data_IF_447590750058
#
_entry.id   IF_447590750058
#
_cell.length_a   1.000
_cell.length_b   1.000
_cell.length_c   1.000
_cell.angle_alpha   90.00
_cell.angle_beta   90.00
_cell.angle_gamma   90.00
#
_symmetry.space_group_name_H-M   'P 1'
#
loop_
_entity.id
_entity.type
_entity.pdbx_description
1 polymer ?
#
# COMPACT_ATOMS: atom_id res chain seq x y z
N UNK A 1 41.06 37.77 -7.35
CA UNK A 1 40.28 38.57 -7.14
C UNK A 1 38.84 37.73 -6.96
N UNK A 2 38.36 38.38 -5.42
CA UNK A 2 36.98 37.85 -4.90
C UNK A 2 35.71 38.67 -5.59
N UNK A 3 34.65 37.93 -6.23
CA UNK A 3 33.26 38.12 -6.05
C UNK A 3 32.38 37.60 -5.39
N UNK A 4 32.10 38.25 -4.28
CA UNK A 4 30.78 37.33 -3.76
C UNK A 4 29.68 37.90 -4.01
N UNK A 5 28.67 37.32 -4.83
CA UNK A 5 27.39 37.70 -4.88
C UNK A 5 26.42 37.57 -4.01
N UNK A 6 26.08 38.66 -2.98
CA UNK A 6 24.62 38.86 -2.03
C UNK A 6 23.92 38.51 -2.94
N UNK A 7 22.99 37.76 -2.47
CA UNK A 7 21.46 37.44 -2.83
C UNK A 7 20.13 37.55 -1.57
N UNK A 8 19.39 39.01 -1.80
CA UNK A 8 19.00 39.32 -0.58
C UNK A 8 17.63 38.52 -0.56
N UNK A 9 17.15 38.00 0.56
CA UNK A 9 15.70 37.26 0.91
C UNK A 9 15.13 38.58 0.94
N UNK A 10 13.33 38.55 0.25
CA UNK A 10 12.68 39.41 0.85
C UNK A 10 11.14 38.89 0.90
N UNK A 11 10.96 38.34 2.42
CA UNK A 11 9.49 37.17 2.32
C UNK A 11 8.85 38.14 2.48
N UNK A 12 7.82 38.50 1.95
CA UNK A 12 6.27 39.54 2.29
C UNK A 12 5.42 38.30 1.96
N UNK A 13 4.36 38.26 3.04
CA UNK A 13 3.25 37.86 2.33
C UNK A 13 2.47 38.02 4.30
N UNK A 14 1.65 39.35 3.45
CA UNK A 14 0.22 39.32 4.56
C UNK A 14 -0.67 39.36 3.85
N UNK A 15 -1.43 38.17 4.08
CA UNK A 15 -3.37 38.07 3.36
C UNK A 15 -3.59 37.35 5.14
N UNK A 16 -4.49 38.43 5.24
CA UNK A 16 -5.69 37.64 6.16
C UNK A 16 -7.13 38.00 5.97
N UNK A 17 -7.92 37.57 6.46
CA UNK A 17 -9.56 37.69 6.13
C UNK A 17 -10.12 36.48 5.09
N UNK A 18 -10.80 35.62 5.48
CA UNK A 18 -12.41 35.97 5.89
C UNK A 18 -12.98 35.08 6.60
N UNK A 19 -13.62 35.36 7.79
CA UNK A 19 -14.34 34.80 8.87
C UNK A 19 -15.64 34.79 8.10
N UNK A 20 -16.84 33.71 7.98
CA UNK A 20 -18.54 33.81 8.28
C UNK A 20 -18.62 32.55 7.67
N UNK A 21 -19.75 31.53 8.55
CA UNK A 21 -21.07 31.99 9.49
C UNK A 21 -21.70 31.21 9.86
N UNK A 22 -22.56 30.80 10.73
CA UNK A 22 -23.40 29.79 12.02
C UNK A 22 -24.74 29.60 10.66
N UNK A 23 -25.23 28.53 10.83
CA UNK A 23 -25.62 28.36 12.05
C UNK A 23 -27.09 27.16 11.19
N UNK A 24 -28.05 27.14 11.71
CA UNK A 24 -29.17 25.44 12.05
C UNK A 24 -29.80 25.08 11.68
N UNK A 25 -30.21 24.12 12.34
CA UNK A 25 -31.84 23.44 12.73
C UNK A 25 -32.92 22.54 11.76
N UNK A 26 -33.09 21.34 12.02
CA UNK A 26 -34.71 21.13 12.02
C UNK A 26 -35.08 20.73 11.07
N UNK A 27 -36.38 19.57 10.55
CA UNK A 27 -36.90 18.72 12.08
C UNK A 27 -37.38 17.14 11.51
N UNK A 28 -37.44 16.17 12.61
CA UNK A 28 -38.80 15.50 13.10
C UNK A 28 -39.66 14.95 11.71
N UNK A 29 -39.91 13.66 11.65
CA UNK A 29 -41.18 12.59 12.25
C UNK A 29 -40.95 11.54 11.90
N UNK A 30 -40.80 10.31 12.88
CA UNK A 30 -41.57 9.78 13.55
C UNK A 30 -42.74 9.02 12.83
N UNK A 31 -42.73 8.08 12.43
CA UNK A 31 -43.77 6.87 12.75
C UNK A 31 -43.04 5.41 13.02
N UNK A 32 -43.65 4.98 14.62
CA UNK A 32 -43.18 3.42 15.38
C UNK A 32 -44.53 2.82 14.33
N UNK A 33 -44.24 1.50 14.38
CA UNK A 33 -44.78 -0.03 14.65
C UNK A 33 -44.19 -1.03 14.27
N UNK A 34 -44.01 -2.13 15.49
CA UNK A 34 -43.38 -3.37 15.55
C UNK A 34 -44.65 -3.62 16.87
N UNK A 35 -44.47 -5.49 17.14
CA UNK A 35 -44.11 -6.36 16.38
C UNK A 35 -45.51 -6.98 16.31
N UNK A 36 -45.79 -8.26 15.37
CA UNK A 36 -46.44 -9.48 15.66
C UNK A 36 -46.18 -10.53 14.88
N UNK A 37 -46.08 -12.01 15.70
CA UNK A 37 -45.63 -12.82 15.33
C UNK A 37 -46.19 -13.74 16.52
N UNK A 38 -46.93 -15.08 16.72
CA UNK A 38 -47.01 -15.99 15.84
C UNK A 38 -48.24 -16.94 16.65
N UNK A 39 -48.92 -17.87 16.20
CA UNK A 39 -48.73 -19.04 16.43
C UNK A 39 -48.68 -20.12 15.01
N UNK A 40 -47.50 -21.26 14.80
CA UNK A 40 -47.35 -22.67 15.39
C UNK A 40 -48.43 -23.71 15.09
N UNK A 41 -47.48 -25.21 14.34
CA UNK A 41 -47.52 -26.01 14.60
C UNK A 41 -48.84 -26.57 13.11
N UNK A 42 -47.97 -27.47 12.31
CA UNK A 42 -47.91 -28.95 12.16
C UNK A 42 -47.19 -30.01 11.21
N UNK A 43 -46.06 -30.41 11.50
CA UNK A 43 -45.12 -31.70 11.72
C UNK A 43 -45.38 -31.79 9.76
N UNK A 44 -44.09 -32.89 9.86
CA UNK A 44 -43.52 -34.02 9.07
C UNK A 44 -43.92 -34.18 7.38
N UNK A 45 -43.21 -34.37 6.61
CA UNK A 45 -43.06 -35.46 5.42
C UNK A 45 -41.36 -35.07 4.93
N UNK A 46 -40.54 -36.43 5.30
CA UNK A 46 -39.26 -36.58 4.53
C UNK A 46 -39.45 -36.70 2.96
N UNK A 47 -38.95 -36.15 1.88
CA UNK A 47 -38.13 -37.48 1.74
C UNK A 47 -36.37 -36.94 0.70
N UNK A 48 -35.25 -37.91 1.52
CA UNK A 48 -33.90 -37.81 0.94
C UNK A 48 -33.72 -37.52 -0.67
N UNK A 49 -33.24 -36.55 -0.74
CA UNK A 49 -32.26 -36.83 -1.97
C UNK A 49 -31.92 -35.84 -2.25
N UNK A 50 -29.67 -36.07 -1.78
CA UNK A 50 -29.05 -34.98 -2.06
C UNK A 50 -28.73 -35.16 -3.45
N UNK A 51 -28.48 -34.65 -4.27
CA UNK A 51 -27.15 -34.71 -4.83
C UNK A 51 -26.10 -33.89 -4.92
N UNK A 52 -24.33 -34.18 -4.91
CA UNK A 52 -23.31 -33.49 -4.42
C UNK A 52 -22.99 -32.67 -5.02
N UNK A 53 -23.17 -31.21 -4.61
CA UNK A 53 -22.48 -30.04 -5.28
C UNK A 53 -20.85 -30.11 -5.00
N UNK A 54 -20.28 -30.27 -6.11
CA UNK A 54 -18.83 -30.55 -5.99
C UNK A 54 -17.83 -29.53 -5.08
N UNK A 55 -17.41 -29.40 -3.90
CA UNK A 55 -16.71 -28.59 -4.00
C UNK A 55 -15.49 -28.22 -4.62
N UNK A 56 -15.82 -27.12 -5.14
CA UNK A 56 -14.71 -26.62 -5.97
C UNK A 56 -13.69 -26.16 -5.15
N UNK A 57 -12.70 -26.96 -4.97
CA UNK A 57 -11.58 -27.21 -4.43
C UNK A 57 -10.61 -26.01 -5.27
N UNK A 58 -10.89 -24.41 -4.71
CA UNK A 58 -10.01 -23.80 -5.47
C UNK A 58 -8.74 -23.56 -4.79
N UNK A 59 -7.79 -24.74 -5.24
CA UNK A 59 -5.89 -24.77 -5.34
C UNK A 59 -6.02 -23.46 -5.42
N UNK A 60 -4.84 -22.72 -4.73
CA UNK A 60 -4.25 -21.61 -5.18
C UNK A 60 -3.01 -22.32 -5.94
N UNK A 61 -3.14 -22.26 -6.74
CA UNK A 61 -1.89 -23.27 -7.75
C UNK A 61 -1.67 -21.42 -8.57
N UNK A 62 -0.34 -20.60 -7.55
CA UNK A 62 0.35 -20.14 -8.33
C UNK A 62 1.77 -20.00 -8.28
N UNK A 63 2.63 -21.48 -8.88
CA UNK A 63 3.79 -21.32 -9.11
C UNK A 63 4.21 -20.16 -9.77
N UNK A 64 5.24 -19.37 -9.26
CA UNK A 64 5.81 -17.98 -10.45
C UNK A 64 6.35 -18.83 -11.63
N UNK A 65 5.71 -18.32 -12.39
CA UNK A 65 5.89 -18.74 -13.47
C UNK A 65 7.06 -17.65 -14.17
N UNK A 66 8.41 -17.52 -13.88
CA UNK A 66 9.84 -16.88 -13.88
C UNK A 66 10.10 -16.22 -15.27
N UNK A 67 9.07 -16.72 -16.40
CA UNK A 67 9.03 -16.02 -17.47
C UNK A 67 7.99 -15.45 -18.30
N UNK A 68 7.05 -15.40 -17.56
CA UNK A 68 5.86 -14.57 -17.80
C UNK A 68 6.18 -12.81 -17.28
N UNK A 69 5.90 -11.83 -17.94
CA UNK A 69 5.52 -10.79 -17.57
C UNK A 69 4.81 -10.58 -16.33
N UNK A 70 4.79 -9.39 -15.85
CA UNK A 70 4.03 -9.55 -14.56
C UNK A 70 2.76 -8.99 -15.04
N UNK A 71 1.43 -8.75 -13.94
CA UNK A 71 0.05 -8.24 -14.59
C UNK A 71 0.02 -6.73 -14.71
N UNK A 72 0.11 -6.31 -15.48
CA UNK A 72 0.29 -4.35 -15.60
C UNK A 72 -1.14 -3.74 -15.17
N UNK A 73 -1.56 -4.33 -14.06
CA UNK A 73 -2.37 -4.26 -12.96
C UNK A 73 -2.15 -3.42 -11.67
N UNK A 74 -3.09 -2.73 -10.85
CA UNK A 74 -3.26 -2.35 -9.74
C UNK A 74 -2.53 -3.46 -8.37
N UNK A 75 -3.56 -5.34 -8.67
CA UNK A 75 -3.13 -5.75 -8.32
C UNK A 75 -1.43 -6.36 -8.55
N UNK A 76 -0.94 -6.21 -9.68
CA UNK A 76 0.41 -6.68 -9.81
C UNK A 76 0.95 -6.02 -9.42
N UNK A 77 1.09 -4.26 -9.20
CA UNK A 77 1.99 -3.32 -8.53
C UNK A 77 1.78 -3.82 -7.20
N UNK A 78 0.90 -3.70 -6.30
CA UNK A 78 0.73 -4.29 -5.27
C UNK A 78 0.94 -5.58 -4.76
N UNK A 79 1.39 -6.50 -5.27
CA UNK A 79 2.15 -8.08 -5.11
C UNK A 79 3.44 -7.34 -4.91
N UNK A 80 4.12 -6.46 -6.08
CA UNK A 80 5.54 -6.59 -6.24
C UNK A 80 5.87 -5.57 -4.84
N UNK A 81 5.30 -4.36 -4.43
CA UNK A 81 5.36 -3.48 -3.36
C UNK A 81 5.99 -4.85 -2.13
N UNK A 82 4.76 -5.73 -1.76
CA UNK A 82 4.29 -6.51 -0.98
C UNK A 82 5.47 -7.16 -0.66
N UNK A 83 6.31 -7.82 -1.93
CA UNK A 83 7.27 -8.69 -2.15
C UNK A 83 8.51 -7.79 -1.45
N UNK A 84 8.68 -6.51 -1.61
CA UNK A 84 9.76 -5.89 -1.41
C UNK A 84 9.42 -5.43 0.37
N UNK A 85 8.67 -4.99 0.55
CA UNK A 85 8.08 -5.36 2.22
C UNK A 85 8.70 -6.02 2.62
N UNK A 86 8.46 -7.49 2.45
CA UNK A 86 8.79 -8.55 2.73
C UNK A 86 10.49 -8.76 2.91
N UNK A 87 10.78 -8.83 1.64
CA UNK A 87 12.30 -8.64 1.55
C UNK A 87 12.94 -8.14 2.26
N UNK A 88 12.28 -6.74 2.69
CA UNK A 88 13.35 -5.95 4.08
C UNK A 88 13.04 -6.27 5.02
N UNK A 89 11.81 -7.15 5.88
CA UNK A 89 11.69 -7.78 6.79
C UNK A 89 12.76 -9.51 6.74
N UNK A 90 13.08 -9.76 5.73
CA UNK A 90 13.86 -11.10 5.96
C UNK A 90 14.89 -10.33 5.38
N UNK A 91 15.40 -9.14 5.51
CA UNK A 91 16.80 -8.57 5.19
C UNK A 91 17.71 -9.20 3.53
N UNK A 92 16.80 -9.51 2.35
CA UNK A 92 16.45 -10.17 1.41
C UNK A 92 17.52 -8.77 0.39
N UNK A 93 18.40 -9.05 0.43
CA UNK A 93 19.26 -7.77 -0.30
C UNK A 93 18.70 -8.25 -2.13
N UNK A 94 19.27 -8.85 -2.54
CA UNK A 94 18.80 -9.41 -3.56
C UNK A 94 17.64 -8.63 -4.09
N UNK A 95 16.29 -9.14 -3.46
CA UNK A 95 14.90 -9.00 -4.08
C UNK A 95 15.07 -7.63 -3.88
N UNK A 96 15.49 -6.67 -2.84
CA UNK A 96 14.69 -5.26 -2.34
C UNK A 96 15.86 -4.40 -3.82
N UNK A 97 17.03 -4.84 -3.72
CA UNK A 97 18.09 -4.42 -5.04
C UNK A 97 17.27 -4.19 -6.67
N UNK A 98 16.31 -5.67 -6.77
CA UNK A 98 16.09 -5.89 -7.55
C UNK A 98 14.48 -5.03 -7.90
N UNK A 99 13.75 -5.12 -7.04
CA UNK A 99 12.26 -4.51 -7.11
C UNK A 99 13.44 -2.53 -7.01
N UNK A 100 13.99 -2.09 -6.06
CA UNK A 100 14.40 -0.42 -5.86
C UNK A 100 15.36 -0.23 -7.01
N UNK A 101 15.56 -1.40 -8.23
CA UNK A 101 16.88 -1.17 -8.92
C UNK A 101 17.01 0.21 -9.77
N UNK A 102 15.66 0.95 -10.00
CA UNK A 102 15.66 1.87 -11.01
C UNK A 102 16.35 3.23 -10.28
N UNK A 103 15.49 3.36 -8.83
CA UNK A 103 15.70 4.43 -7.60
C UNK A 103 16.56 4.47 -7.14
N UNK A 104 17.25 3.23 -6.78
CA UNK A 104 18.54 2.83 -6.02
C UNK A 104 19.74 3.28 -6.95
N UNK A 105 19.11 3.03 -8.29
CA UNK A 105 20.98 3.41 -9.75
C UNK A 105 20.69 4.92 -9.82
N UNK A 106 19.27 5.60 -9.43
CA UNK A 106 19.37 7.41 -8.99
C UNK A 106 20.11 7.62 -7.99
N UNK A 107 19.68 7.18 -6.96
CA UNK A 107 20.17 7.85 -5.79
C UNK A 107 21.66 7.23 -5.37
N UNK A 108 22.43 5.97 -6.71
CA UNK A 108 24.23 5.66 -6.64
C UNK A 108 24.08 7.01 -7.68
N UNK A 109 23.50 7.44 -8.22
CA UNK A 109 24.13 8.22 -9.56
C UNK A 109 24.45 9.95 -8.86
N UNK A 110 23.42 9.91 -7.81
CA UNK A 110 23.29 11.00 -6.53
C UNK A 110 24.50 11.02 -5.63
N UNK A 111 25.43 10.07 -5.48
CA UNK A 111 26.29 9.53 -4.23
C UNK A 111 26.06 9.26 -3.45
N UNK A 112 24.75 8.58 -3.20
CA UNK A 112 24.43 7.39 -1.94
C UNK A 112 24.69 6.47 -1.79
N UNK A 113 26.05 5.75 -3.04
CA UNK A 113 26.65 4.62 -2.98
C UNK A 113 25.94 3.48 -3.99
N UNK A 114 26.14 2.20 -4.29
CA UNK A 114 25.62 1.05 -4.55
C UNK A 114 24.79 0.67 -3.36
N UNK A 115 23.51 -0.34 -4.25
CA UNK A 115 22.26 -0.53 -3.56
C UNK A 115 22.48 -1.20 -2.26
N UNK A 116 23.46 -2.67 -2.47
CA UNK A 116 23.89 -3.25 -1.48
C UNK A 116 24.11 -2.51 -0.42
N UNK A 117 25.11 -1.62 -0.69
CA UNK A 117 25.62 -1.46 0.80
C UNK A 117 24.76 -0.09 1.36
N UNK A 118 23.80 0.69 0.52
CA UNK A 118 22.98 1.53 0.97
C UNK A 118 22.36 0.80 2.02
N UNK A 119 21.68 -0.21 1.78
CA UNK A 119 20.45 -1.44 2.46
C UNK A 119 20.84 -2.14 3.49
N UNK A 120 22.04 -2.35 3.13
CA UNK A 120 23.04 -3.17 4.16
C UNK A 120 22.98 -1.96 5.47
N UNK A 121 23.38 -0.99 5.53
CA UNK A 121 22.91 0.04 6.27
C UNK A 121 22.05 0.26 6.69
N UNK A 122 20.58 0.44 6.07
CA UNK A 122 18.97 0.26 6.20
C UNK A 122 18.69 -0.47 7.25
N UNK A 123 18.84 -1.98 6.97
CA UNK A 123 18.78 -3.14 7.28
C UNK A 123 19.01 -2.93 9.30
N UNK A 124 19.99 -2.30 9.34
CA UNK A 124 20.79 -2.03 10.70
C UNK A 124 20.09 -1.13 11.08
N UNK A 125 19.46 0.11 10.60
CA UNK A 125 17.95 1.14 11.31
C UNK A 125 17.23 0.33 11.61
N UNK A 126 16.79 -0.66 10.99
CA UNK A 126 14.85 -1.40 10.83
C UNK A 126 15.26 -2.48 12.35
N UNK A 127 13.84 -1.52 13.45
CA UNK A 127 14.05 -2.76 14.77
C UNK A 127 13.38 -4.14 14.47
N UNK A 128 14.03 -4.93 15.10
CA UNK A 128 13.73 -6.29 15.01
C UNK A 128 12.02 -7.08 15.26
N UNK A 129 11.28 -5.67 15.63
CA UNK A 129 9.80 -5.84 15.69
C UNK A 129 9.23 -5.43 14.29
N UNK A 130 9.94 -4.35 13.75
CA UNK A 130 9.60 -4.15 12.42
C UNK A 130 9.85 -4.80 11.60
N UNK A 131 11.12 -5.29 11.00
CA UNK A 131 11.21 -6.59 10.17
C UNK A 131 10.32 -7.68 10.64
N UNK A 132 10.37 -8.25 11.60
CA UNK A 132 8.98 -8.96 12.02
C UNK A 132 7.66 -8.75 11.58
N UNK A 133 7.53 -7.38 11.23
CA UNK A 133 6.12 -6.84 11.04
C UNK A 133 5.83 -6.82 9.67
N UNK A 134 6.68 -6.63 9.00
CA UNK A 134 6.81 -6.08 7.32
C UNK A 134 7.35 -8.10 6.89
N UNK A 135 7.51 -8.90 7.33
CA UNK A 135 7.09 -9.89 6.69
C UNK A 135 5.89 -10.38 6.33
N UNK A 136 5.12 -10.62 6.88
CA UNK A 136 3.69 -10.53 7.04
C UNK A 136 2.40 -9.40 6.65
N UNK A 137 3.74 -7.98 6.08
CA UNK A 137 3.16 -6.44 5.56
C UNK A 137 2.19 -6.79 4.27
N UNK A 138 0.72 -6.16 4.27
CA UNK A 138 0.33 -6.20 2.81
C UNK A 138 -0.19 -5.04 2.81
N UNK A 139 -0.66 -4.39 2.01
CA UNK A 139 -1.29 -3.20 1.15
C UNK A 139 -2.43 -2.79 1.03
N UNK A 140 -3.10 -1.85 1.36
CA UNK A 140 -4.60 -2.01 1.23
C UNK A 140 -5.07 -1.09 0.15
N UNK A 141 -5.57 -1.70 -1.10
CA UNK A 141 -6.04 -1.45 -2.43
C UNK A 141 -6.77 -0.05 -2.06
N UNK A 142 -7.64 0.27 -1.27
CA UNK A 142 -8.12 1.58 -1.07
C UNK A 142 -7.42 2.51 -0.71
N UNK A 143 -6.45 2.32 -0.43
CA UNK A 143 -5.14 3.06 0.35
C UNK A 143 -3.92 4.22 -0.87
N UNK A 144 -4.34 3.11 -2.20
CA UNK A 144 -2.99 3.86 -3.14
C UNK A 144 -3.70 4.80 -4.15
N UNK A 145 -2.80 5.40 -4.55
CA UNK A 145 -3.33 6.30 -5.86
C UNK A 145 -2.58 5.43 -7.20
N UNK A 146 -3.70 5.47 -7.96
CA UNK A 146 -3.37 5.09 -9.63
C UNK A 146 -3.19 6.30 -10.35
N UNK A 147 -1.61 6.50 -10.83
CA UNK A 147 -1.38 7.97 -11.02
C UNK A 147 -1.91 7.75 -12.87
N UNK A 148 -1.35 6.40 -13.28
CA UNK A 148 -1.90 6.06 -14.51
C UNK A 148 -1.68 4.69 -14.40
N UNK A 149 -1.96 3.43 -15.57
CA UNK A 149 -1.92 2.31 -15.76
C UNK A 149 -0.65 1.75 -15.54
N UNK A 150 0.09 2.89 -15.70
CA UNK A 150 1.61 2.27 -15.29
C UNK A 150 2.52 2.95 -14.42
N UNK A 151 2.02 3.52 -13.28
CA UNK A 151 2.14 4.32 -12.20
C UNK A 151 1.79 4.19 -10.89
N UNK A 152 1.74 4.09 -9.57
CA UNK A 152 0.92 3.29 -8.94
C UNK A 152 1.71 3.85 -7.46
N UNK A 153 1.36 4.86 -6.82
CA UNK A 153 2.00 5.34 -5.34
C UNK A 153 1.33 4.66 -4.37
N UNK A 154 2.24 4.40 -3.49
CA UNK A 154 2.10 3.35 -2.62
C UNK A 154 2.32 4.19 -1.08
N UNK A 155 1.67 4.80 -1.00
CA UNK A 155 1.91 6.16 0.53
C UNK A 155 2.03 4.83 1.98
N UNK A 156 2.85 5.15 3.06
CA UNK A 156 3.05 4.73 3.86
C UNK A 156 1.48 3.92 4.92
N UNK A 157 0.13 4.95 4.60
CA UNK A 157 -0.94 4.59 5.48
C UNK A 157 -1.28 3.75 4.41
N UNK A 158 -0.84 3.07 3.44
CA UNK A 158 -2.00 1.97 2.81
C UNK A 158 -0.77 0.60 3.38
N UNK A 159 0.48 0.84 3.72
CA UNK A 159 0.71 -0.74 4.48
C UNK A 159 0.27 -0.84 6.05
N UNK A 160 -0.19 -2.03 5.83
CA UNK A 160 -1.20 -3.27 7.07
C UNK A 160 -0.09 -3.98 7.14
N UNK A 161 0.34 -3.85 9.09
CA UNK A 161 1.10 -5.03 9.33
C UNK A 161 1.03 -4.82 10.73
N UNK A 162 1.69 -5.86 11.61
CA UNK A 162 1.59 -5.61 13.59
C UNK A 162 2.46 -4.63 13.74
N UNK A 163 2.71 -3.83 13.01
CA UNK A 163 3.33 -2.31 13.38
C UNK A 163 3.05 -1.68 13.14
N UNK A 164 3.16 -0.23 13.50
CA UNK A 164 3.15 0.85 12.58
C UNK A 164 4.13 1.51 12.00
N UNK A 165 4.55 2.43 10.46
CA UNK A 165 5.41 3.01 10.11
C UNK A 165 5.12 4.23 9.72
N UNK A 166 6.09 4.78 10.24
CA UNK A 166 5.96 6.44 9.52
C UNK A 166 6.67 6.59 7.89
N UNK A 167 6.14 7.81 7.75
CA UNK A 167 7.03 8.60 6.63
C UNK A 167 9.13 8.03 6.78
N UNK A 168 8.98 7.97 7.66
CA UNK A 168 10.79 8.10 8.05
C UNK A 168 10.78 6.72 8.11
N UNK A 169 9.79 5.47 8.22
CA UNK A 169 10.35 4.41 8.24
C UNK A 169 10.29 3.59 6.88
N UNK A 170 9.41 3.62 6.13
CA UNK A 170 9.17 3.38 4.90
C UNK A 170 8.95 4.47 4.34
N UNK A 171 8.88 5.46 4.03
CA UNK A 171 8.18 6.64 3.41
C UNK A 171 7.39 6.31 2.09
N UNK A 172 6.59 7.10 1.24
CA UNK A 172 5.79 7.07 -0.18
C UNK A 172 6.91 6.51 -1.15
N UNK A 173 6.60 5.48 -1.99
CA UNK A 173 6.59 5.52 -3.13
C UNK A 173 5.54 5.11 -3.96
N UNK A 174 6.60 5.49 -5.52
CA UNK A 174 5.97 4.85 -6.69
C UNK A 174 6.57 4.00 -7.72
N UNK A 175 5.88 3.00 -8.02
CA UNK A 175 5.78 2.09 -8.64
C UNK A 175 5.36 2.34 -10.07
N UNK A 176 6.69 2.06 -11.01
CA UNK A 176 6.19 2.37 -12.48
C UNK A 176 6.38 0.88 -13.30
N UNK A 177 5.50 0.60 -14.22
CA UNK A 177 5.42 -0.32 -14.88
C UNK A 177 6.66 -0.52 -16.11
N UNK A 178 7.46 -1.07 -15.89
CA UNK A 178 9.08 -0.77 -16.93
C UNK A 178 9.41 -2.32 -17.44
N UNK A 179 9.85 -2.65 -18.11
CA UNK A 179 10.61 -3.63 -18.48
C UNK A 179 9.90 -5.25 -18.38
N UNK A 180 8.60 -5.11 -18.50
CA UNK A 180 7.86 -6.42 -18.21
C UNK A 180 7.15 -6.70 -16.65
N UNK A 181 7.86 -5.92 -15.60
CA UNK A 181 7.85 -5.85 -14.55
C UNK A 181 7.60 -4.28 -13.92
N UNK A 182 6.78 -4.62 -12.21
CA UNK A 182 6.97 -2.98 -11.45
C UNK A 182 7.90 -2.85 -10.52
N UNK A 183 8.54 -1.38 -10.54
CA UNK A 183 9.61 -1.01 -10.19
C UNK A 183 9.89 0.42 -9.36
N UNK A 184 10.48 0.17 -7.84
CA UNK A 184 10.55 1.18 -7.39
C UNK A 184 11.37 2.90 -7.97
N UNK A 185 10.48 3.55 -8.32
CA UNK A 185 11.18 4.94 -9.18
C UNK A 185 11.61 6.33 -8.42
N UNK A 186 11.15 6.31 -7.52
CA UNK A 186 11.45 7.53 -7.09
C UNK A 186 12.66 7.66 -5.95
#
# INVERSE_FOLDING_TARGET
MRARTMVSVAVSACVALVACACGPDKAKQDTDAKPSQPPASTRAEEPSATPSVSARTEKPSAEPTGDQPAPRTKEGAIQRYEEYLHALGREDIDTVCEVAGPAAKKAQDQGLGPCTSTYAAVFQMISPAQKKALRTATVDPQRIAVRTPDKIEMPVEAVRASATFSESDLGSYTLEYLKNDWYITD
#
